data_IF_865128913003
#
_entry.id   IF_865128913003
#
_cell.length_a   1.000
_cell.length_b   1.000
_cell.length_c   1.000
_cell.angle_alpha   90.00
_cell.angle_beta   90.00
_cell.angle_gamma   90.00
#
_symmetry.space_group_name_H-M   'P 1'
#
loop_
_entity.id
_entity.type
_entity.pdbx_description
1 polymer ?
#
# COMPACT_ATOMS: atom_id res chain seq x y z
N UNK A 1 -20.80 0.41 7.77
CA UNK A 1 -19.24 -0.08 6.98
C UNK A 1 -19.14 1.05 5.72
N UNK A 2 -17.53 1.42 6.02
CA UNK A 2 -17.10 2.08 4.66
C UNK A 2 -17.28 1.33 3.87
N UNK A 3 -18.40 1.48 2.73
CA UNK A 3 -18.70 0.77 1.19
C UNK A 3 -17.84 2.27 0.42
N UNK A 4 -17.66 0.86 -0.67
CA UNK A 4 -16.33 1.78 -1.75
C UNK A 4 -17.20 1.38 -3.19
N UNK A 5 -16.22 2.34 -4.25
CA UNK A 5 -17.02 2.07 -5.61
C UNK A 5 -16.33 0.88 -6.37
N UNK A 6 -15.50 0.08 -5.53
CA UNK A 6 -14.87 -0.76 -5.78
C UNK A 6 -15.55 -1.92 -5.31
N UNK A 7 -15.70 -3.58 -5.97
CA UNK A 7 -15.97 -5.06 -4.73
C UNK A 7 -15.04 -5.34 -4.32
N UNK A 8 -15.26 -5.50 -2.87
CA UNK A 8 -14.95 -5.77 -1.24
C UNK A 8 -15.06 -6.63 -1.22
N UNK A 9 -14.70 -7.70 -1.00
CA UNK A 9 -15.14 -9.15 -0.35
C UNK A 9 -15.59 -8.88 1.07
N UNK A 10 -16.04 -9.15 1.99
CA UNK A 10 -16.86 -8.73 3.17
C UNK A 10 -15.74 -9.30 4.02
N UNK A 11 -14.98 -10.65 3.17
CA UNK A 11 -14.03 -11.47 4.29
C UNK A 11 -12.69 -10.80 3.79
N UNK A 12 -12.97 -10.09 2.78
CA UNK A 12 -11.30 -9.30 2.60
C UNK A 12 -10.70 -8.60 3.80
N UNK A 13 -9.14 -9.04 3.98
CA UNK A 13 -8.36 -8.54 4.77
C UNK A 13 -8.20 -6.78 4.60
N UNK A 14 -8.08 -6.58 3.33
CA UNK A 14 -7.61 -5.43 2.13
C UNK A 14 -9.10 -4.41 2.30
N UNK A 15 -9.73 -4.33 3.25
CA UNK A 15 -11.09 -3.33 3.65
C UNK A 15 -10.21 -1.93 3.51
N UNK A 16 -11.08 -0.80 3.41
CA UNK A 16 -10.90 0.03 3.45
C UNK A 16 -10.64 0.77 5.26
N UNK A 17 -10.88 0.13 6.15
CA UNK A 17 -10.03 0.26 6.88
C UNK A 17 -9.04 -0.68 7.33
N UNK A 18 -8.27 -0.98 6.21
CA UNK A 18 -6.87 -1.36 6.41
C UNK A 18 -6.11 -1.33 5.04
N UNK A 19 -5.55 -0.46 4.32
CA UNK A 19 -4.85 0.01 3.48
C UNK A 19 -3.38 -0.18 3.93
N UNK A 20 -2.54 -1.47 3.61
CA UNK A 20 -1.54 -1.73 3.77
C UNK A 20 -0.14 -1.22 2.73
N UNK A 21 0.83 -1.01 2.91
CA UNK A 21 1.79 -0.29 1.88
C UNK A 21 2.96 -1.80 1.34
N UNK A 22 3.21 -1.71 0.40
CA UNK A 22 3.87 -3.12 -0.05
C UNK A 22 4.61 -2.15 -1.69
N UNK A 23 5.72 -3.44 -1.70
CA UNK A 23 6.26 -3.44 -2.98
C UNK A 23 5.71 -4.37 -4.26
N UNK A 24 5.39 -4.42 -4.97
CA UNK A 24 4.92 -5.27 -6.26
C UNK A 24 5.97 -5.24 -7.50
N UNK A 25 6.19 -6.06 -8.05
CA UNK A 25 6.07 -6.14 -9.69
C UNK A 25 4.81 -7.13 -10.86
N UNK A 26 5.23 -6.73 -11.95
CA UNK A 26 3.78 -7.43 -12.64
C UNK A 26 4.40 -8.56 -12.81
N UNK A 27 3.37 -10.10 -12.58
CA UNK A 27 3.89 -11.65 -12.58
C UNK A 27 4.49 -11.47 -14.23
N UNK A 28 5.37 -12.59 -14.50
CA UNK A 28 5.44 -13.16 -15.79
C UNK A 28 6.21 -12.35 -16.82
N UNK A 29 6.59 -11.02 -16.06
CA UNK A 29 7.54 -10.17 -17.25
C UNK A 29 9.14 -10.30 -15.96
N UNK A 30 10.40 -11.25 -16.58
CA UNK A 30 11.32 -11.24 -15.86
C UNK A 30 12.14 -10.04 -15.48
N UNK A 31 11.84 -9.08 -16.38
CA UNK A 31 12.53 -7.32 -15.81
C UNK A 31 11.51 -6.50 -15.57
N UNK A 32 10.11 -6.69 -14.79
CA UNK A 32 8.84 -5.69 -14.50
C UNK A 32 10.07 -5.13 -13.30
N UNK A 33 10.42 -3.56 -13.12
CA UNK A 33 10.78 -2.69 -12.09
C UNK A 33 9.51 -2.71 -10.96
N UNK A 34 10.07 -2.94 -9.54
CA UNK A 34 8.82 -3.37 -8.64
C UNK A 34 8.66 -1.74 -8.51
N UNK A 35 7.21 -1.62 -7.90
CA UNK A 35 6.44 -0.69 -7.72
C UNK A 35 6.10 -0.20 -6.38
N UNK A 36 6.27 0.65 -5.58
CA UNK A 36 5.68 1.05 -4.45
C UNK A 36 3.92 1.01 -4.40
N UNK A 37 3.31 0.19 -3.31
CA UNK A 37 2.00 -0.49 -4.12
C UNK A 37 0.88 -0.34 -2.28
N UNK A 38 -0.15 -0.29 -2.74
CA UNK A 38 -0.90 -0.61 -1.81
C UNK A 38 -2.18 -1.61 -2.05
N UNK A 39 -3.05 -1.97 -0.96
CA UNK A 39 -4.08 -3.39 -1.82
C UNK A 39 -5.38 -2.63 -1.01
N UNK A 40 -6.56 -2.94 -2.22
CA UNK A 40 -7.38 -2.61 -1.98
C UNK A 40 -8.49 -3.71 -2.38
N UNK A 41 -9.46 -4.47 -1.77
CA UNK A 41 -10.16 -5.50 -1.60
C UNK A 41 -8.89 -6.69 -2.67
N UNK A 42 -9.46 -7.34 -3.64
CA UNK A 42 -8.66 -7.95 -4.57
C UNK A 42 -7.55 -7.22 -5.69
N UNK A 43 -7.24 -5.99 -5.44
CA UNK A 43 -6.77 -5.67 -6.33
C UNK A 43 -5.31 -4.62 -5.34
N UNK A 44 -4.51 -4.61 -6.29
CA UNK A 44 -2.94 -4.14 -5.89
C UNK A 44 -2.81 -2.69 -6.88
N UNK A 45 -2.57 -1.70 -5.82
CA UNK A 45 -2.62 -0.36 -6.68
C UNK A 45 -0.97 0.67 -6.83
N UNK A 46 -0.98 0.87 -7.83
CA UNK A 46 0.51 1.60 -8.05
C UNK A 46 0.30 2.79 -7.55
N UNK A 47 1.14 3.47 -6.70
CA UNK A 47 1.30 4.29 -6.14
C UNK A 47 2.19 5.24 -6.94
N UNK A 48 2.78 4.90 -7.76
CA UNK A 48 3.87 5.59 -8.61
C UNK A 48 2.69 6.57 -9.44
N UNK A 49 1.95 5.53 -10.01
CA UNK A 49 1.02 6.39 -11.14
C UNK A 49 0.04 7.11 -10.34
N UNK A 50 -0.02 6.90 -9.46
CA UNK A 50 -1.02 7.70 -8.57
C UNK A 50 -0.60 9.18 -8.70
N UNK A 51 1.00 9.21 -8.25
CA UNK A 51 1.48 10.34 -7.96
C UNK A 51 1.93 11.03 -8.68
N UNK A 52 2.22 10.27 -9.99
CA UNK A 52 2.38 10.70 -11.59
C UNK A 52 1.28 11.32 -11.52
N UNK A 53 -0.12 11.29 -11.17
CA UNK A 53 -1.28 11.52 -11.55
C UNK A 53 -1.80 12.63 -10.78
N UNK A 54 -0.89 13.51 -9.77
CA UNK A 54 -1.23 14.35 -9.05
C UNK A 54 -2.30 13.97 -7.88
N UNK A 55 -2.37 12.50 -7.89
CA UNK A 55 -2.85 12.19 -6.78
C UNK A 55 -2.57 12.61 -5.18
N UNK A 56 -1.99 13.17 -5.13
CA UNK A 56 -1.22 13.65 -3.61
C UNK A 56 -1.01 15.06 -3.37
N UNK A 57 -0.72 15.67 -4.61
CA UNK A 57 -0.62 17.09 -5.10
C UNK A 57 -0.87 18.30 -3.37
N UNK A 58 -1.93 17.81 -2.95
CA UNK A 58 -2.58 18.31 -2.02
C UNK A 58 -1.96 18.57 -0.69
N UNK A 59 -1.16 17.25 -0.54
CA UNK A 59 -0.30 17.30 0.99
C UNK A 59 1.10 17.32 0.46
N UNK A 60 0.69 18.96 1.27
CA UNK A 60 2.47 19.93 0.23
C UNK A 60 3.80 19.39 1.51
N UNK A 61 3.61 18.22 2.18
CA UNK A 61 4.60 17.88 3.34
C UNK A 61 5.13 16.75 2.64
N UNK A 62 4.36 15.54 1.43
CA UNK A 62 4.99 14.84 0.98
C UNK A 62 5.86 15.12 -0.32
N UNK A 63 7.06 15.21 0.07
CA UNK A 63 8.35 14.70 -0.91
C UNK A 63 8.24 14.16 -2.63
N UNK A 64 8.03 14.87 -3.69
CA UNK A 64 8.28 14.52 -4.86
C UNK A 64 9.09 13.29 -5.42
N UNK A 65 8.63 12.10 -6.05
CA UNK A 65 9.23 10.88 -6.20
C UNK A 65 9.59 10.15 -5.00
N UNK A 66 8.56 10.29 -4.28
CA UNK A 66 7.98 9.47 -2.76
C UNK A 66 7.82 8.01 -3.04
N UNK A 67 7.26 7.33 -4.44
CA UNK A 67 6.37 6.32 -4.62
C UNK A 67 7.05 5.57 -6.05
N UNK A 68 7.89 6.39 -6.55
CA UNK A 68 9.04 6.61 -7.91
C UNK A 68 10.15 5.79 -7.53
N UNK A 69 10.17 4.80 -6.10
CA UNK A 69 11.23 4.01 -5.67
C UNK A 69 10.88 2.57 -5.72
N UNK A 70 11.79 2.07 -5.81
CA UNK A 70 11.81 0.39 -6.06
C UNK A 70 11.15 -0.14 -4.56
N UNK A 71 11.56 0.41 -3.09
CA UNK A 71 11.20 0.28 -1.77
C UNK A 71 10.26 1.05 -0.78
N UNK A 72 9.59 1.01 0.00
CA UNK A 72 8.86 2.03 0.57
C UNK A 72 9.85 2.77 1.78
N UNK A 73 11.40 3.09 1.38
CA UNK A 73 12.25 3.65 2.51
C UNK A 73 11.99 5.24 2.36
N UNK A 74 11.98 5.71 1.28
CA UNK A 74 11.47 7.11 0.61
C UNK A 74 10.43 7.88 1.59
N UNK A 75 9.36 6.77 1.89
CA UNK A 75 7.62 7.17 2.48
C UNK A 75 7.77 6.64 3.66
N UNK A 76 8.63 5.55 4.20
CA UNK A 76 8.85 5.78 5.77
C UNK A 76 9.69 6.62 6.19
N UNK A 77 10.73 6.96 5.86
CA UNK A 77 11.59 8.28 5.88
C UNK A 77 10.86 9.54 6.15
N UNK A 78 9.54 9.64 5.49
CA UNK A 78 8.57 10.83 5.68
C UNK A 78 8.46 11.71 6.80
N UNK A 79 8.39 12.55 7.53
CA UNK A 79 7.62 12.77 8.83
C UNK A 79 5.75 12.26 8.46
N UNK A 80 6.26 11.29 10.57
CA UNK A 80 4.63 10.67 10.75
C UNK A 80 3.35 11.63 10.48
N UNK A 81 3.32 12.54 9.98
CA UNK A 81 2.17 13.59 9.69
C UNK A 81 2.18 13.28 8.11
N UNK A 82 3.00 13.23 7.42
CA UNK A 82 2.47 12.51 6.10
C UNK A 82 1.53 10.96 5.90
N UNK A 83 2.27 10.45 6.64
CA UNK A 83 1.56 8.90 6.49
C UNK A 83 0.16 8.82 6.50
N UNK A 84 -0.88 9.71 7.78
CA UNK A 84 -1.94 9.84 7.88
C UNK A 84 -2.88 10.23 6.89
N UNK A 85 -2.29 11.74 6.34
CA UNK A 85 -2.91 12.03 5.05
C UNK A 85 -2.61 11.30 3.55
N UNK A 86 -1.47 10.64 3.49
CA UNK A 86 -1.61 9.63 2.29
C UNK A 86 -2.69 8.23 2.54
N UNK A 87 -2.91 8.07 3.28
CA UNK A 87 -3.96 6.73 4.11
C UNK A 87 -5.16 7.68 3.62
N UNK A 88 -5.66 9.10 4.36
CA UNK A 88 -6.69 9.75 4.13
C UNK A 88 -6.93 9.95 2.72
N UNK A 89 -6.29 10.11 2.07
CA UNK A 89 -6.27 10.31 0.48
C UNK A 89 -6.67 8.76 -0.15
N UNK A 90 -5.97 8.41 -0.16
CA UNK A 90 -6.10 6.76 -0.56
C UNK A 90 -7.72 6.44 -0.12
N UNK A 91 -8.12 6.44 1.53
CA UNK A 91 -9.31 5.85 1.62
C UNK A 91 -10.27 7.31 0.44
N UNK A 92 -10.22 8.32 0.64
CA UNK A 92 -10.85 8.92 -0.34
C UNK A 92 -11.21 8.46 -1.81
N UNK A 93 -10.19 8.18 -2.47
CA UNK A 93 -10.11 8.12 -3.66
C UNK A 93 -11.22 6.15 -3.80
N UNK A 94 -10.76 5.69 -3.00
CA UNK A 94 -11.93 4.03 -3.02
C UNK A 94 -13.57 4.33 -2.51
N UNK A 95 -13.48 5.64 -1.44
CA UNK A 95 -14.96 5.41 -0.61
C UNK A 95 -16.07 5.63 -1.88
N UNK A 96 -17.27 5.06 -2.11
CA UNK A 96 -18.46 4.95 -2.49
C UNK A 96 -18.69 6.11 -3.24
N UNK A 97 -18.89 6.90 -2.68
CA UNK A 97 -18.59 8.51 -3.31
C UNK A 97 -18.17 8.57 -4.08
N UNK A 98 -17.03 8.54 -4.42
CA UNK A 98 -15.46 8.55 -5.21
C UNK A 98 -15.12 9.91 -4.50
N UNK A 99 -14.77 9.88 -3.56
CA UNK A 99 -14.69 11.71 -2.93
C UNK A 99 -14.58 12.62 -4.34
N UNK A 100 -13.79 13.18 -4.41
CA UNK A 100 -13.45 14.31 -5.73
C UNK A 100 -13.64 13.82 -7.39
N UNK A 101 -13.82 12.11 -7.56
CA UNK A 101 -13.97 11.56 -8.68
C UNK A 101 -12.45 11.33 -9.76
N UNK A 102 -11.69 11.71 -8.86
CA UNK A 102 -10.26 12.03 -9.86
C UNK A 102 -9.87 10.45 -10.25
N UNK A 103 -10.26 9.20 -9.07
CA UNK A 103 -9.88 7.71 -9.41
C UNK A 103 -11.54 7.11 -9.80
N UNK A 104 -12.35 7.46 -9.74
CA UNK A 104 -13.55 6.30 -9.94
C UNK A 104 -14.07 7.08 -11.44
N UNK A 105 -14.16 8.10 -12.05
CA UNK A 105 -14.33 8.89 -13.18
C UNK A 105 -13.38 9.02 -13.99
N UNK A 106 -12.01 8.26 -13.17
CA UNK A 106 -10.79 8.11 -15.02
C UNK A 106 -10.36 6.78 -15.03
N UNK A 107 -11.63 6.39 -15.79
CA UNK A 107 -11.18 5.08 -16.12
C UNK A 107 -9.76 4.96 -17.03
N UNK A 108 -9.19 5.40 -17.89
CA UNK A 108 -7.41 5.83 -18.30
C UNK A 108 -6.30 4.93 -17.03
N UNK A 109 -6.87 6.20 -15.75
CA UNK A 109 -6.15 6.11 -14.72
C UNK A 109 -6.32 4.58 -13.96
N UNK A 110 -7.48 4.02 -13.76
CA UNK A 110 -7.96 2.85 -13.33
C UNK A 110 -6.68 1.77 -13.79
N UNK A 111 -6.60 1.78 -15.49
CA UNK A 111 -6.53 1.40 -15.88
C UNK A 111 -4.60 0.98 -15.99
N UNK A 112 -4.38 1.99 -15.71
CA UNK A 112 -2.84 2.02 -15.73
C UNK A 112 -2.19 1.98 -13.66
N UNK A 113 -3.01 2.26 -13.05
CA UNK A 113 -2.90 2.32 -11.60
C UNK A 113 -3.37 0.94 -10.88
N UNK A 114 -4.35 -0.40 -11.66
CA UNK A 114 -5.09 -1.01 -10.72
C UNK A 114 -4.67 -2.35 -11.59
N UNK A 115 -4.00 -3.41 -10.66
CA UNK A 115 -4.43 -4.63 -11.45
C UNK A 115 -4.75 -5.61 -9.92
N UNK A 116 -4.86 -6.80 -11.14
CA UNK A 116 -5.42 -8.12 -9.95
C UNK A 116 -4.47 -8.15 -9.16
N UNK A 117 -4.73 -8.89 -7.88
CA UNK A 117 -3.74 -9.37 -7.25
C UNK A 117 -2.80 -10.93 -7.04
N UNK A 118 -3.38 -11.31 -8.12
CA UNK A 118 -3.01 -12.43 -9.16
C UNK A 118 -2.21 -12.41 -9.71
N UNK A 119 -2.63 -11.12 -10.51
CA UNK A 119 -1.18 -10.76 -11.88
C UNK A 119 -0.19 -10.02 -11.07
N UNK A 120 0.20 -9.91 -10.30
CA UNK A 120 1.34 -9.23 -9.09
C UNK A 120 2.15 -10.24 -8.54
N UNK A 121 3.57 -9.87 -8.62
CA UNK A 121 4.22 -10.46 -7.23
C UNK A 121 4.91 -9.33 -6.56
N UNK A 122 5.07 -10.14 -5.19
CA UNK A 122 5.58 -9.20 -3.93
C UNK A 122 6.65 -9.33 -3.28
N UNK A 123 7.49 -8.23 -3.54
CA UNK A 123 8.55 -8.05 -2.68
C UNK A 123 8.71 -7.61 -1.64
N UNK A 124 10.14 -7.63 -1.01
CA UNK A 124 10.11 -7.08 0.45
C UNK A 124 10.07 -5.74 0.31
N UNK A 125 9.10 -5.26 0.98
CA UNK A 125 8.52 -3.51 1.09
C UNK A 125 9.46 -2.66 1.52
N UNK A 126 10.50 -3.29 2.32
CA UNK A 126 11.61 -1.83 2.53
C UNK A 126 13.09 -2.47 2.88
N UNK A 127 14.20 -1.80 2.35
CA UNK A 127 15.20 -2.58 2.50
C UNK A 127 15.47 -2.29 3.44
N UNK A 128 15.64 -3.46 4.47
CA UNK A 128 16.74 -3.58 6.08
C UNK A 128 17.71 -3.48 5.99
N UNK A 129 18.06 -1.75 7.18
CA UNK A 129 19.58 -1.47 7.61
C UNK A 129 19.98 -2.40 8.39
N UNK A 130 19.06 -3.18 9.65
CA UNK A 130 19.27 -3.87 10.74
C UNK A 130 18.11 -4.44 11.03
N UNK A 131 18.29 -5.27 11.40
CA UNK A 131 17.15 -6.69 12.25
C UNK A 131 17.04 -6.83 13.38
N UNK A 132 16.04 -6.00 14.84
CA UNK A 132 16.46 -6.72 16.28
C UNK A 132 15.12 -7.76 16.23
N UNK A 133 15.16 -8.77 16.84
CA UNK A 133 14.49 -9.63 17.41
C UNK A 133 14.01 -9.46 18.83
N UNK A 134 12.79 -9.63 19.24
CA UNK A 134 12.82 -9.14 20.59
C UNK A 134 12.18 -10.59 21.61
N UNK A 135 12.33 -11.18 22.37
CA UNK A 135 11.77 -12.49 23.27
C UNK A 135 11.08 -12.02 24.29
N UNK A 136 9.80 -10.95 23.92
CA UNK A 136 8.77 -10.21 25.20
C UNK A 136 7.92 -11.19 25.14
N UNK A 137 7.65 -12.67 24.60
CA UNK A 137 6.42 -13.17 24.98
C UNK A 137 6.19 -13.97 26.12
N UNK A 138 5.83 -13.68 27.07
CA UNK A 138 6.35 -14.80 28.26
C UNK A 138 5.82 -16.11 28.34
N UNK A 139 5.05 -15.93 27.52
CA UNK A 139 4.35 -17.75 27.42
C UNK A 139 4.95 -18.59 26.53
N UNK A 140 5.60 -17.81 25.60
CA UNK A 140 6.83 -18.25 25.00
C UNK A 140 7.84 -18.46 25.52
N UNK A 141 8.93 -18.06 26.08
CA UNK A 141 10.00 -18.00 27.49
C UNK A 141 9.22 -19.02 28.24
N UNK A 142 8.57 -19.15 28.97
CA UNK A 142 8.33 -19.88 29.40
C UNK A 142 8.02 -21.57 29.18
N UNK A 143 7.30 -22.11 27.95
CA UNK A 143 7.04 -23.26 27.22
C UNK A 143 8.59 -23.51 26.44
N UNK A 144 9.54 -22.45 26.08
CA UNK A 144 10.91 -22.61 25.89
C UNK A 144 11.66 -23.33 27.34
N UNK A 145 11.81 -22.52 28.22
CA UNK A 145 12.09 -22.31 29.46
C UNK A 145 11.84 -23.87 30.08
N UNK A 146 10.76 -24.39 30.21
CA UNK A 146 10.18 -25.85 30.69
C UNK A 146 10.46 -26.98 29.67
N UNK A 147 11.06 -26.65 28.47
CA UNK A 147 11.20 -27.72 27.21
C UNK A 147 12.91 -28.33 27.20
N UNK A 148 13.93 -27.28 28.51
CA UNK A 148 15.52 -27.43 28.53
C UNK A 148 15.03 -28.36 29.74
#
# INVERSE_FOLDING_TARGET
MSSSWINIPDESDFSLANIPFGVASFAGYSHSTPFCTTAVGNHVINLAVLEDAGAFDAIRELLPDTFQQSTLNAFVEQSPVVWPKVRARLVELFREDGGDGFLRDNQSLQKACMYEGSKVQMHLPVKIGEYTDFYSSREHATNVGVSI
#
